data_IF_535982269055
#
_entry.id   IF_535982269055
#
_cell.length_a   1.000
_cell.length_b   1.000
_cell.length_c   1.000
_cell.angle_alpha   90.00
_cell.angle_beta   90.00
_cell.angle_gamma   90.00
#
_symmetry.space_group_name_H-M   'P 1'
#
loop_
_entity.id
_entity.type
_entity.pdbx_description
1 polymer ?
#
# COMPACT_ATOMS: atom_id res chain seq x y z
N UNK A 1 6.84 3.26 -14.54
CA UNK A 1 6.21 4.00 -14.37
C UNK A 1 5.85 3.05 -12.36
N UNK A 2 5.19 2.60 -12.78
CA UNK A 2 4.59 1.75 -11.11
C UNK A 2 5.83 0.35 -10.39
N UNK A 3 6.51 0.21 -11.20
CA UNK A 3 7.59 -0.99 -10.70
C UNK A 3 8.98 0.26 -10.27
N UNK A 4 9.08 1.45 -10.89
CA UNK A 4 9.66 2.49 -10.30
C UNK A 4 9.43 2.83 -8.91
N UNK A 5 8.51 3.27 -8.87
CA UNK A 5 7.68 3.70 -7.26
C UNK A 5 7.74 3.00 -6.55
N UNK A 6 7.20 1.84 -6.53
CA UNK A 6 7.13 0.76 -5.95
C UNK A 6 8.89 0.51 -5.26
N UNK A 7 10.07 0.28 -6.17
CA UNK A 7 11.60 0.51 -6.01
C UNK A 7 11.56 2.06 -4.92
N UNK A 8 10.83 2.86 -5.22
CA UNK A 8 11.39 4.12 -4.70
C UNK A 8 10.44 4.27 -2.74
N UNK A 9 9.70 2.86 -2.70
CA UNK A 9 8.73 2.87 -1.81
C UNK A 9 8.11 4.06 -1.50
N UNK A 10 7.30 3.75 -2.73
CA UNK A 10 5.72 4.48 -2.81
C UNK A 10 4.82 3.98 -2.60
N UNK A 11 4.62 2.49 -3.31
CA UNK A 11 3.62 1.26 -3.37
C UNK A 11 3.48 0.45 -1.78
N UNK A 12 1.66 0.95 -2.13
CA UNK A 12 1.38 0.14 -0.71
C UNK A 12 0.14 -0.26 -0.70
N UNK A 13 0.31 -2.13 -0.12
CA UNK A 13 -1.13 -2.82 0.32
C UNK A 13 -1.63 -3.04 1.64
N UNK A 14 -2.98 -3.01 1.60
CA UNK A 14 -3.28 -3.09 2.89
C UNK A 14 -3.34 -4.13 3.13
N UNK A 15 -2.51 -4.99 4.57
CA UNK A 15 -2.19 -6.03 5.15
C UNK A 15 -3.28 -6.54 5.25
N UNK A 16 -4.39 -6.05 5.98
CA UNK A 16 -5.54 -6.55 6.40
C UNK A 16 -6.81 -7.21 5.12
N UNK A 17 -6.43 -6.35 3.90
CA UNK A 17 -7.30 -6.79 2.62
C UNK A 17 -6.27 -8.16 2.13
N UNK A 18 -5.06 -7.65 2.12
CA UNK A 18 -3.80 -8.99 1.39
C UNK A 18 -4.27 -11.03 2.05
N UNK A 19 -4.13 -10.30 3.17
CA UNK A 19 -4.41 -12.01 4.41
C UNK A 19 -5.96 -11.97 4.16
N UNK A 20 -6.59 -11.32 4.01
CA UNK A 20 -8.51 -11.50 3.69
C UNK A 20 -8.42 -12.49 2.56
N UNK A 21 -7.60 -11.57 1.58
CA UNK A 21 -7.79 -13.00 0.46
C UNK A 21 -6.80 -13.68 -0.03
N UNK A 22 -6.20 -14.23 1.09
CA UNK A 22 -4.86 -15.44 1.30
C UNK A 22 -4.02 -14.92 0.03
N UNK A 23 -3.53 -13.83 -0.24
CA UNK A 23 -2.36 -13.82 -1.33
C UNK A 23 -1.13 -13.00 -0.76
N UNK A 24 -0.85 -13.06 0.86
CA UNK A 24 0.75 -12.71 1.72
C UNK A 24 1.75 -13.18 1.14
N UNK A 25 1.89 -14.62 0.18
CA UNK A 25 2.54 -15.08 -0.02
C UNK A 25 3.04 -14.70 -2.10
N UNK A 26 2.31 -13.57 -2.26
CA UNK A 26 2.15 -13.13 -3.40
C UNK A 26 2.38 -11.71 -3.49
N UNK A 27 2.83 -10.89 -2.52
CA UNK A 27 3.09 -9.59 -2.84
C UNK A 27 4.68 -9.37 -3.03
N UNK A 28 4.50 -8.25 -3.75
CA UNK A 28 5.73 -8.34 -4.62
C UNK A 28 7.18 -7.59 -3.18
N UNK A 29 8.11 -7.79 -3.37
CA UNK A 29 9.04 -7.34 -2.27
C UNK A 29 8.66 -5.96 -1.62
N UNK A 30 8.99 -5.38 -3.17
CA UNK A 30 8.80 -3.88 -3.22
C UNK A 30 7.52 -3.06 -3.02
N UNK A 31 6.94 -3.85 -2.75
CA UNK A 31 5.14 -3.32 -2.10
C UNK A 31 5.30 -3.32 -0.50
N UNK A 32 5.06 -2.17 0.20
CA UNK A 32 4.84 -1.89 1.54
C UNK A 32 3.95 -2.23 1.96
N UNK A 33 4.11 -3.10 2.98
CA UNK A 33 2.40 -3.92 3.76
C UNK A 33 2.02 -2.39 4.99
N UNK A 34 0.93 -1.81 4.74
CA UNK A 34 0.29 -1.21 6.15
C UNK A 34 -1.00 -1.78 6.62
N UNK A 35 -1.20 -1.07 7.75
CA UNK A 35 -2.79 -2.12 8.35
C UNK A 35 -2.98 -0.46 8.13
N UNK A 36 -4.33 -0.39 9.12
CA UNK A 36 -5.36 0.60 9.12
C UNK A 36 -4.44 2.20 9.27
N UNK A 37 -4.06 1.91 10.56
CA UNK A 37 -3.15 3.21 10.91
C UNK A 37 -2.39 4.25 10.63
N UNK A 38 -1.82 2.57 9.25
CA UNK A 38 -0.16 3.20 8.64
C UNK A 38 -0.93 3.70 7.61
N UNK A 39 -2.31 3.47 7.28
CA UNK A 39 -3.17 3.92 6.19
C UNK A 39 -3.53 5.32 6.26
N UNK A 40 -4.05 5.57 7.47
CA UNK A 40 -4.34 7.07 7.61
C UNK A 40 -3.15 7.82 7.69
N UNK A 41 -1.81 7.53 8.55
CA UNK A 41 -1.12 8.06 8.59
C UNK A 41 -0.50 8.80 6.56
N UNK A 42 -0.57 7.87 6.18
CA UNK A 42 -0.85 8.11 4.73
C UNK A 42 -0.97 9.14 4.07
N UNK A 43 -2.66 9.23 4.48
CA UNK A 43 -3.69 10.47 3.93
C UNK A 43 -2.88 12.19 5.20
N UNK A 44 -2.49 11.68 6.33
CA UNK A 44 -2.32 12.98 6.72
C UNK A 44 -1.10 13.43 6.26
N UNK A 45 0.26 12.53 5.74
CA UNK A 45 1.22 12.87 5.25
C UNK A 45 1.20 13.52 3.92
N UNK A 46 0.23 12.94 3.32
CA UNK A 46 0.18 13.48 1.50
C UNK A 46 -0.86 14.40 1.10
N UNK A 47 -1.83 14.30 2.25
CA UNK A 47 -3.11 15.36 2.25
C UNK A 47 -4.21 14.88 1.36
N UNK A 48 -4.78 16.00 0.15
CA UNK A 48 -6.08 15.08 -0.12
C UNK A 48 -5.94 14.00 -1.38
N UNK A 49 -6.17 13.07 -0.95
CA UNK A 49 -6.36 11.53 -1.49
C UNK A 49 -7.21 11.28 -3.06
N UNK A 50 -6.28 11.33 -3.91
CA UNK A 50 -6.70 10.50 -5.17
C UNK A 50 -7.22 9.37 -5.16
N UNK A 51 -9.01 8.91 -5.20
CA UNK A 51 -9.60 8.11 -5.37
C UNK A 51 -9.78 7.77 -6.37
N UNK A 52 -9.47 6.24 -7.29
CA UNK A 52 -9.88 5.91 -8.48
C UNK A 52 -11.51 4.82 -7.92
N UNK A 53 -12.43 5.10 -8.09
CA UNK A 53 -13.56 4.45 -8.22
C UNK A 53 -14.08 4.03 -9.09
#
# INVERSE_FOLDING_TARGET
MLADLATQGRVYALQGDVDARGISSKVADNIKLVDYAGFVDLVVEHGTAVSWV
#
